data_IF_884369297999
#
_entry.id   IF_884369297999
#
_cell.length_a   1.000
_cell.length_b   1.000
_cell.length_c   1.000
_cell.angle_alpha   90.00
_cell.angle_beta   90.00
_cell.angle_gamma   90.00
#
_symmetry.space_group_name_H-M   'P 1'
#
loop_
_entity.id
_entity.type
_entity.pdbx_description
1 polymer ?
#
# COMPACT_ATOMS: atom_id res chain seq x y z
N UNK A 1 -5.91 -7.45 -28.06
CA UNK A 1 -6.90 -7.73 -27.08
C UNK A 1 -7.81 -7.36 -26.43
N UNK A 2 -8.60 -7.71 -26.18
CA UNK A 2 -10.10 -7.02 -24.94
C UNK A 2 -9.45 -7.35 -23.41
N UNK A 3 -8.82 -6.31 -23.00
CA UNK A 3 -8.61 -6.27 -21.67
C UNK A 3 -9.38 -6.86 -20.83
N UNK A 4 -9.27 -8.40 -20.14
CA UNK A 4 -9.82 -8.95 -18.96
C UNK A 4 -10.19 -8.01 -18.09
N UNK A 5 -11.58 -7.39 -18.06
CA UNK A 5 -12.04 -6.36 -17.19
C UNK A 5 -12.31 -6.83 -15.67
N UNK A 6 -11.46 -8.00 -15.73
CA UNK A 6 -12.01 -8.56 -14.22
C UNK A 6 -11.13 -8.21 -13.51
N UNK A 7 -11.42 -7.26 -11.67
CA UNK A 7 -10.78 -7.14 -10.97
C UNK A 7 -11.09 -8.52 -9.60
N UNK A 8 -9.80 -8.33 -9.28
CA UNK A 8 -10.50 -9.56 -7.83
C UNK A 8 -9.73 -9.15 -6.51
N UNK A 9 -10.44 -9.22 -5.51
CA UNK A 9 -10.00 -8.76 -4.19
C UNK A 9 -9.66 -9.67 -3.32
N UNK A 10 -8.86 -9.46 -2.73
CA UNK A 10 -7.63 -10.58 -1.77
C UNK A 10 -7.92 -10.27 -0.16
N UNK A 11 -8.63 -11.31 0.33
CA UNK A 11 -9.16 -10.16 1.87
C UNK A 11 -9.07 -11.60 2.70
N UNK A 12 -9.18 -11.59 4.38
CA UNK A 12 -9.43 -12.47 4.72
C UNK A 12 -10.10 -12.51 6.34
N UNK A 13 -10.45 -13.52 6.48
CA UNK A 13 -10.67 -13.06 8.48
C UNK A 13 -9.70 -12.70 9.57
N UNK A 14 -8.21 -12.94 9.26
CA UNK A 14 -7.48 -12.71 9.85
C UNK A 14 -7.24 -11.07 10.11
N UNK A 15 -7.56 -10.36 9.15
CA UNK A 15 -7.48 -9.23 9.13
C UNK A 15 -8.51 -8.75 10.46
N UNK A 16 -9.52 -9.18 10.70
CA UNK A 16 -10.10 -8.47 11.92
C UNK A 16 -9.58 -8.93 13.13
N UNK A 17 -9.01 -9.77 13.63
CA UNK A 17 -7.97 -9.76 14.58
C UNK A 17 -7.43 -8.73 14.99
N UNK A 18 -7.33 -8.39 16.28
CA UNK A 18 -6.52 -7.32 17.10
C UNK A 18 -4.80 -7.50 17.09
N UNK A 19 -4.55 -6.58 16.65
CA UNK A 19 -2.93 -6.38 16.28
C UNK A 19 -2.21 -5.52 16.88
N UNK A 20 -0.96 -5.51 17.13
CA UNK A 20 -0.20 -4.30 17.42
C UNK A 20 -0.07 -4.26 19.03
N UNK A 21 -1.52 -4.40 19.59
CA UNK A 21 -1.25 -3.78 21.34
C UNK A 21 -1.96 -2.17 21.07
N UNK A 22 -2.54 -1.94 22.02
CA UNK A 22 -3.41 -0.12 22.13
C UNK A 22 -2.52 0.85 22.08
N UNK A 23 -0.71 0.62 21.96
CA UNK A 23 -0.43 2.32 21.57
C UNK A 23 0.18 2.26 20.78
N UNK A 24 -0.06 1.27 19.46
CA UNK A 24 0.77 1.12 18.10
C UNK A 24 -0.45 2.01 17.16
N UNK A 25 -0.13 2.99 16.42
CA UNK A 25 -0.65 3.73 15.17
C UNK A 25 -1.41 2.30 14.24
N UNK A 26 -1.19 1.12 14.54
CA UNK A 26 -1.69 -0.02 13.70
C UNK A 26 -2.59 -0.83 14.50
N UNK A 27 -2.90 -0.08 15.93
CA UNK A 27 -4.18 -0.76 16.89
C UNK A 27 -5.73 -0.77 15.70
N UNK A 28 -5.46 0.63 15.27
CA UNK A 28 -7.27 0.35 14.57
C UNK A 28 -7.79 -0.33 13.89
N UNK A 29 -8.77 -0.79 13.19
CA UNK A 29 -8.96 -1.45 11.99
C UNK A 29 -8.67 -1.18 10.93
N UNK A 30 -8.26 -1.92 9.92
CA UNK A 30 -8.47 -1.57 8.54
C UNK A 30 -8.82 -2.31 7.46
N UNK A 31 -8.44 -3.31 7.18
CA UNK A 31 -8.80 -4.38 6.55
C UNK A 31 -10.46 -4.76 6.31
N UNK A 32 -10.21 -5.43 7.60
CA UNK A 32 -11.61 -5.77 8.34
C UNK A 32 -12.89 -4.82 7.73
N UNK A 33 -12.83 -3.64 8.34
CA UNK A 33 -13.88 -2.89 8.19
C UNK A 33 -14.38 -1.81 6.02
N UNK A 34 -12.74 -2.24 5.31
CA UNK A 34 -12.72 -2.42 4.01
C UNK A 34 -13.79 -3.14 3.77
N UNK A 35 -13.54 -4.67 3.75
CA UNK A 35 -14.28 -5.66 3.17
C UNK A 35 -15.95 -5.21 3.23
N UNK A 36 -16.03 -5.20 4.94
CA UNK A 36 -17.46 -5.17 5.51
C UNK A 36 -18.11 -3.76 4.20
N UNK A 37 -17.85 -2.70 4.43
CA UNK A 37 -17.98 -1.55 3.62
C UNK A 37 -18.11 -1.76 1.91
N UNK A 38 -17.10 -2.46 1.56
CA UNK A 38 -17.65 -3.05 0.16
C UNK A 38 -18.89 -4.34 0.25
N UNK A 39 -19.10 -5.17 0.90
CA UNK A 39 -19.93 -5.97 0.93
C UNK A 39 -21.70 -5.28 1.20
N UNK A 40 -21.47 -4.16 2.21
CA UNK A 40 -23.11 -3.90 2.51
C UNK A 40 -23.16 -2.58 1.49
N UNK A 41 -21.90 -2.14 0.55
CA UNK A 41 -22.20 -1.25 -0.65
C UNK A 41 -22.44 -2.26 -1.91
N UNK A 42 -22.86 -3.68 -1.48
CA UNK A 42 -23.02 -4.34 -2.76
C UNK A 42 -21.86 -4.22 -4.24
N UNK A 43 -20.74 -3.88 -3.45
CA UNK A 43 -19.70 -3.63 -4.80
C UNK A 43 -18.44 -5.25 -4.51
N UNK A 44 -18.48 -5.63 -3.50
CA UNK A 44 -18.08 -6.90 -3.12
C UNK A 44 -18.48 -8.51 -3.49
N UNK A 45 -18.90 -9.16 -4.28
CA UNK A 45 -19.35 -10.51 -4.61
C UNK A 45 -18.44 -10.98 -4.42
N UNK A 46 -19.20 -12.45 -4.24
CA UNK A 46 -18.34 -14.11 -4.17
C UNK A 46 -17.02 -14.16 -5.06
N UNK A 47 -17.75 -14.00 -6.21
CA UNK A 47 -16.89 -14.08 -7.65
C UNK A 47 -15.43 -13.26 -7.53
N UNK A 48 -15.77 -12.56 -7.08
CA UNK A 48 -14.35 -11.32 -7.09
C UNK A 48 -13.63 -11.29 -5.92
N UNK A 49 -14.45 -11.91 -4.74
CA UNK A 49 -13.50 -12.01 -3.32
C UNK A 49 -12.67 -13.43 -3.50
N UNK A 50 -11.31 -13.58 -2.90
CA UNK A 50 -10.56 -14.65 -3.48
C UNK A 50 -10.03 -14.75 -1.44
N UNK A 51 -9.90 -15.71 -0.88
CA UNK A 51 -9.39 -15.87 0.50
C UNK A 51 -7.86 -15.91 0.27
N UNK A 52 -7.45 -14.58 1.31
CA UNK A 52 -5.62 -14.70 1.01
C UNK A 52 -4.74 -16.19 1.41
N UNK A 53 -4.60 -16.42 0.53
CA UNK A 53 -3.53 -17.68 1.01
C UNK A 53 -2.60 -17.16 2.16
N UNK A 54 -2.30 -18.24 3.08
CA UNK A 54 -0.34 -17.67 4.11
C UNK A 54 0.71 -18.32 2.90
N UNK A 55 1.62 -17.52 2.93
CA UNK A 55 2.92 -17.41 2.16
C UNK A 55 3.63 -19.31 3.14
N UNK A 56 4.37 -20.14 1.89
CA UNK A 56 4.84 -20.81 2.77
C UNK A 56 6.59 -20.16 3.39
N UNK A 57 6.69 -20.52 4.23
CA UNK A 57 8.54 -20.69 5.10
C UNK A 57 9.74 -20.09 2.93
N UNK A 58 9.17 -20.97 2.20
CA UNK A 58 10.13 -21.05 1.18
C UNK A 58 9.77 -19.76 0.24
N UNK A 59 8.59 -19.19 0.04
CA UNK A 59 8.27 -17.88 -0.63
C UNK A 59 8.45 -16.86 0.30
N UNK A 60 8.65 -16.98 1.94
CA UNK A 60 9.20 -16.12 2.40
C UNK A 60 10.27 -15.59 2.39
N UNK A 61 11.31 -16.48 2.25
CA UNK A 61 13.10 -16.31 2.25
C UNK A 61 13.38 -16.40 0.49
N UNK A 62 12.50 -16.60 0.17
CA UNK A 62 12.99 -15.84 -1.50
C UNK A 62 13.64 -14.30 -1.19
N UNK A 63 13.32 -13.22 -1.04
CA UNK A 63 13.64 -12.11 -0.15
C UNK A 63 14.21 -12.34 1.32
N UNK A 64 13.99 -12.68 2.11
CA UNK A 64 13.97 -12.81 3.73
C UNK A 64 14.97 -13.77 3.79
N UNK A 65 16.38 -13.33 4.85
CA UNK A 65 16.99 -14.34 5.35
C UNK A 65 16.22 -15.43 6.19
N UNK A 66 16.91 -16.62 5.80
CA UNK A 66 16.00 -17.85 6.75
C UNK A 66 16.26 -17.69 8.55
N UNK A 67 17.29 -17.36 8.51
CA UNK A 67 17.41 -17.13 10.12
C UNK A 67 16.31 -15.92 10.69
N UNK A 68 16.25 -14.94 10.06
CA UNK A 68 15.10 -13.99 9.90
C UNK A 68 13.64 -14.90 10.25
N UNK A 69 13.22 -15.25 9.43
CA UNK A 69 11.87 -15.93 8.97
C UNK A 69 11.89 -16.80 10.14
N UNK A 70 12.69 -17.44 10.77
CA UNK A 70 12.85 -18.62 11.86
C UNK A 70 12.78 -17.28 12.94
N UNK A 71 13.41 -16.49 13.25
CA UNK A 71 13.18 -15.75 14.72
C UNK A 71 11.57 -14.94 14.80
N UNK A 72 11.38 -14.32 13.32
CA UNK A 72 9.52 -14.24 13.71
C UNK A 72 8.99 -15.24 14.28
N UNK A 73 9.02 -16.56 13.19
CA UNK A 73 8.41 -17.70 14.31
C UNK A 73 8.37 -17.83 15.34
N UNK A 74 9.86 -17.74 16.13
CA UNK A 74 9.97 -18.37 17.22
C UNK A 74 9.50 -17.37 18.28
N UNK A 75 9.37 -15.89 18.12
CA UNK A 75 8.78 -15.09 18.54
C UNK A 75 7.73 -14.45 18.89
N UNK A 76 6.71 -15.12 17.51
CA UNK A 76 5.23 -15.55 17.59
C UNK A 76 5.02 -16.29 18.73
N UNK A 77 5.50 -17.82 18.32
CA UNK A 77 5.50 -18.91 19.51
C UNK A 77 5.52 -18.74 20.89
N UNK A 78 6.14 -17.50 21.07
CA UNK A 78 6.69 -17.30 22.78
C UNK A 78 5.95 -16.39 23.12
N UNK A 79 5.45 -15.55 21.96
CA UNK A 79 4.97 -14.38 22.32
C UNK A 79 6.02 -12.97 23.22
N UNK A 80 6.75 -13.13 22.10
CA UNK A 80 7.51 -12.40 23.23
C UNK A 80 9.15 -11.83 22.66
N UNK A 81 9.60 -10.92 22.25
CA UNK A 81 11.39 -10.60 21.67
C UNK A 81 12.34 -11.07 23.06
N UNK A 82 13.45 -11.53 22.80
CA UNK A 82 14.27 -11.30 23.91
C UNK A 82 15.23 -9.99 23.35
N UNK A 83 16.28 -9.94 23.87
CA UNK A 83 17.29 -8.81 23.78
C UNK A 83 18.13 -8.98 22.40
N UNK A 84 18.36 -9.82 21.88
CA UNK A 84 18.89 -10.35 20.72
C UNK A 84 17.82 -10.51 19.46
N UNK A 85 17.06 -11.42 19.62
CA UNK A 85 15.87 -10.49 18.56
C UNK A 85 15.55 -9.57 18.07
N UNK A 86 15.30 -8.73 18.92
CA UNK A 86 15.04 -6.90 19.17
C UNK A 86 16.43 -6.02 18.33
N UNK A 87 17.70 -6.86 19.36
CA UNK A 87 18.79 -6.10 18.15
C UNK A 87 18.96 -6.52 16.99
N UNK A 88 19.21 -7.68 16.57
CA UNK A 88 19.13 -8.36 15.24
C UNK A 88 18.28 -8.33 14.40
N UNK A 89 16.99 -8.09 14.60
CA UNK A 89 16.21 -8.40 14.00
C UNK A 89 15.02 -7.38 14.25
N UNK A 90 15.22 -6.30 14.97
CA UNK A 90 14.17 -5.23 15.28
C UNK A 90 12.92 -5.29 16.01
N UNK A 91 12.69 -6.86 16.28
CA UNK A 91 11.45 -7.81 17.11
C UNK A 91 11.27 -7.15 18.04
N UNK A 92 9.87 -6.96 18.62
CA UNK A 92 9.44 -6.51 19.56
C UNK A 92 10.17 -4.97 19.96
N UNK A 93 10.31 -3.99 19.56
CA UNK A 93 10.33 -2.98 19.91
C UNK A 93 9.01 -2.19 19.87
N UNK A 94 8.79 -0.61 20.27
CA UNK A 94 7.45 -0.07 19.91
C UNK A 94 7.08 -0.05 18.10
N UNK A 95 8.21 0.07 17.28
CA UNK A 95 7.99 -0.03 16.18
C UNK A 95 7.29 -1.13 15.55
N UNK A 96 7.59 -2.22 16.35
CA UNK A 96 7.59 -3.84 15.35
C UNK A 96 7.47 -4.25 16.45
N UNK A 97 6.15 -4.79 17.68
CA UNK A 97 5.89 -5.39 18.98
C UNK A 97 5.85 -6.74 18.52
N UNK A 98 5.92 -7.78 19.10
CA UNK A 98 5.31 -9.14 19.28
C UNK A 98 3.85 -8.86 20.05
N UNK A 99 3.09 -9.27 19.11
CA UNK A 99 1.48 -10.37 18.99
C UNK A 99 1.26 -11.36 18.90
N UNK A 100 0.06 -11.69 19.32
CA UNK A 100 -0.23 -13.48 19.18
C UNK A 100 -0.65 -13.46 17.34
N UNK A 101 -0.20 -14.36 16.83
CA UNK A 101 -0.70 -14.58 15.48
C UNK A 101 -0.06 -13.64 14.59
N UNK A 102 0.99 -13.29 14.99
CA UNK A 102 2.28 -12.43 14.58
C UNK A 102 2.80 -12.86 12.85
N UNK A 103 2.95 -14.14 13.20
CA UNK A 103 4.06 -14.87 12.01
C UNK A 103 2.85 -15.26 11.13
N UNK A 104 1.24 -15.71 11.34
CA UNK A 104 0.39 -15.89 10.73
C UNK A 104 -0.01 -14.98 9.71
N UNK A 105 -0.57 -13.72 10.21
CA UNK A 105 -0.86 -12.68 10.03
C UNK A 105 -0.17 -11.69 8.86
N UNK A 106 1.50 -11.71 9.04
CA UNK A 106 2.40 -11.47 8.21
C UNK A 106 2.89 -12.02 6.92
N UNK A 107 2.59 -13.39 7.56
CA UNK A 107 2.85 -14.50 6.20
C UNK A 107 1.40 -14.54 5.26
N UNK A 108 0.25 -14.35 6.05
CA UNK A 108 -0.94 -14.61 4.93
C UNK A 108 -1.20 -12.97 4.34
N UNK A 109 -0.54 -12.01 4.93
CA UNK A 109 -0.32 -10.60 3.85
C UNK A 109 0.69 -10.93 2.82
N UNK A 110 1.75 -11.29 3.03
CA UNK A 110 2.70 -11.68 1.82
C UNK A 110 2.31 -13.03 0.52
N UNK A 111 1.42 -14.14 1.28
CA UNK A 111 0.59 -14.71 0.05
C UNK A 111 -0.56 -14.39 -0.31
N UNK A 112 -1.04 -13.37 -0.03
CA UNK A 112 -2.07 -12.47 -0.67
C UNK A 112 -1.55 -11.72 -1.87
N UNK A 113 -0.38 -11.39 -1.81
CA UNK A 113 0.65 -9.91 -2.79
C UNK A 113 0.69 -11.33 -3.81
N UNK A 114 1.72 -12.49 -3.30
CA UNK A 114 2.18 -13.58 -4.28
C UNK A 114 0.70 -14.07 -5.05
N UNK A 115 -0.21 -14.40 -4.30
CA UNK A 115 -1.25 -14.31 -5.25
C UNK A 115 -1.92 -13.64 -6.32
N UNK A 116 -2.10 -12.36 -5.65
CA UNK A 116 -2.14 -11.32 -6.16
C UNK A 116 -1.40 -10.95 -8.04
N UNK A 117 -0.33 -11.26 -7.95
CA UNK A 117 0.63 -11.40 -8.83
C UNK A 117 0.40 -12.57 -9.97
N UNK A 118 -0.16 -13.84 -8.90
CA UNK A 118 -0.98 -14.62 -10.06
C UNK A 118 -2.16 -14.60 -10.81
N UNK A 119 -2.75 -14.17 -10.06
CA UNK A 119 -4.21 -13.38 -10.53
C UNK A 119 -4.18 -12.80 -11.89
N UNK A 120 -3.17 -12.04 -12.03
CA UNK A 120 -2.98 -10.80 -12.85
C UNK A 120 -2.30 -11.65 -14.30
N UNK A 121 -1.39 -12.37 -14.16
CA UNK A 121 -1.10 -13.59 -15.17
C UNK A 121 -1.35 -13.22 -16.72
N UNK A 122 -3.14 -13.41 -17.21
CA UNK A 122 -4.12 -13.63 -18.31
C UNK A 122 -4.66 -11.71 -18.42
N UNK A 123 -4.05 -11.00 -17.47
CA UNK A 123 -4.13 -9.36 -17.78
C UNK A 123 -5.26 -9.27 -16.65
N UNK A 124 -5.75 -7.99 -16.38
CA UNK A 124 -6.73 -7.38 -15.42
C UNK A 124 -5.86 -6.62 -14.49
N UNK A 125 -6.48 -6.63 -13.10
CA UNK A 125 -6.35 -6.29 -11.92
C UNK A 125 -6.64 -7.13 -10.34
N UNK A 126 -5.76 -7.18 -9.53
CA UNK A 126 -5.42 -7.69 -8.53
C UNK A 126 -5.21 -6.88 -7.44
N UNK A 127 -6.14 -6.76 -6.50
CA UNK A 127 -6.22 -5.84 -5.27
C UNK A 127 -6.31 -6.82 -3.93
N UNK A 128 -4.80 -6.43 -2.75
CA UNK A 128 -4.89 -6.87 -1.92
C UNK A 128 -4.90 -5.67 -0.62
N UNK A 129 -5.58 -5.08 -0.12
CA UNK A 129 -5.49 -4.02 1.09
C UNK A 129 -5.04 -4.35 1.82
N UNK A 130 -4.19 -5.76 2.53
CA UNK A 130 -3.70 -6.19 3.55
C UNK A 130 -1.99 -6.23 2.97
N UNK A 131 -1.72 -5.96 2.08
CA UNK A 131 -0.16 -6.04 1.33
C UNK A 131 0.37 -4.17 1.99
N UNK A 132 1.34 -4.16 0.94
CA UNK A 132 2.32 -3.16 0.56
C UNK A 132 2.99 -2.87 2.31
N UNK A 133 3.46 -3.73 2.68
CA UNK A 133 4.43 -3.75 3.90
C UNK A 133 6.08 -3.55 3.37
N UNK A 134 5.94 -2.39 2.95
CA UNK A 134 7.39 -2.07 1.69
C UNK A 134 8.67 -1.75 2.38
N UNK A 135 8.71 -1.69 4.00
CA UNK A 135 9.80 -1.51 4.79
C UNK A 135 10.32 -2.66 5.38
N UNK A 136 9.85 -3.69 5.26
CA UNK A 136 10.54 -4.49 5.72
C UNK A 136 11.96 -5.24 4.75
N UNK A 137 12.41 -5.39 5.67
CA UNK A 137 13.91 -5.72 5.03
C UNK A 137 14.76 -6.82 4.64
N UNK A 138 15.64 -7.34 4.57
CA UNK A 138 15.61 -9.04 4.10
C UNK A 138 15.88 -9.59 5.30
N UNK A 139 16.71 -9.25 6.30
CA UNK A 139 17.20 -9.62 7.60
C UNK A 139 16.43 -8.80 8.88
N UNK A 140 15.53 -7.73 8.80
CA UNK A 140 15.04 -7.21 9.62
C UNK A 140 13.61 -6.42 9.92
N UNK A 141 12.89 -6.52 10.63
CA UNK A 141 11.65 -5.52 10.57
C UNK A 141 11.52 -4.29 10.90
N UNK A 142 11.01 -3.51 10.00
CA UNK A 142 11.00 -2.12 10.31
C UNK A 142 10.02 -1.14 9.57
N UNK A 143 9.46 -0.24 10.32
CA UNK A 143 8.04 0.57 9.99
C UNK A 143 6.95 -0.22 10.25
N UNK A 144 6.61 -0.85 11.07
CA UNK A 144 5.59 -1.65 11.31
C UNK A 144 5.60 -3.12 10.33
N UNK A 145 6.55 -3.10 8.94
CA UNK A 145 7.17 -4.24 8.32
C UNK A 145 7.58 -5.49 8.92
N UNK A 146 6.68 -6.79 9.06
CA UNK A 146 7.59 -7.79 9.10
C UNK A 146 8.60 -8.23 7.86
N UNK A 147 7.70 -8.61 7.36
CA UNK A 147 7.58 -9.09 5.67
C UNK A 147 7.36 -8.34 5.11
N UNK A 148 8.58 -7.88 3.18
CA UNK A 148 7.98 -7.26 2.57
C UNK A 148 7.34 -7.78 1.57
N UNK A 149 5.91 -8.17 1.17
CA UNK A 149 5.31 -8.42 0.53
C UNK A 149 5.37 -7.74 -1.04
N UNK A 150 5.27 -6.52 -1.20
CA UNK A 150 5.60 -5.91 -2.60
C UNK A 150 6.54 -6.72 -3.26
N UNK A 151 7.69 -6.84 -2.07
CA UNK A 151 9.07 -7.14 -2.96
C UNK A 151 8.58 -9.29 -3.60
N UNK A 152 8.03 -9.67 -2.51
CA UNK A 152 7.83 -11.12 -2.75
C UNK A 152 6.73 -11.03 -4.10
N UNK A 153 6.20 -9.95 -4.26
CA UNK A 153 4.83 -10.25 -5.71
C UNK A 153 5.63 -9.75 -7.06
N UNK A 154 6.59 -8.92 -6.62
CA UNK A 154 7.29 -8.87 -7.78
C UNK A 154 8.00 -9.89 -8.18
N UNK A 155 8.94 -10.60 -7.37
CA UNK A 155 9.72 -11.98 -7.27
C UNK A 155 8.75 -12.90 -7.71
N UNK A 156 7.43 -13.21 -7.96
CA UNK A 156 6.38 -14.06 -8.33
C UNK A 156 6.13 -13.68 -9.63
N UNK A 157 6.14 -12.18 -10.14
CA UNK A 157 5.99 -11.86 -11.67
C UNK A 157 7.06 -12.07 -12.48
N UNK A 158 8.31 -11.77 -11.67
CA UNK A 158 9.64 -12.44 -12.72
C UNK A 158 9.97 -13.36 -12.45
N UNK A 159 9.45 -14.42 -11.76
CA UNK A 159 9.72 -16.11 -11.82
C UNK A 159 8.62 -16.93 -12.67
N UNK A 160 7.64 -16.20 -12.92
CA UNK A 160 6.54 -16.32 -13.94
C UNK A 160 6.90 -15.79 -15.45
N UNK A 161 7.85 -14.91 -15.67
CA UNK A 161 8.36 -14.53 -17.04
C UNK A 161 8.49 -13.39 -17.10
N UNK A 162 7.62 -12.51 -16.73
CA UNK A 162 7.81 -11.03 -17.02
C UNK A 162 8.93 -10.15 -16.65
N UNK A 163 9.46 -9.92 -17.94
CA UNK A 163 10.69 -9.33 -18.15
C UNK A 163 11.01 -7.99 -17.75
N UNK A 164 9.74 -7.28 -17.15
CA UNK A 164 10.01 -5.72 -17.08
C UNK A 164 8.56 -5.68 -15.89
N UNK A 165 9.17 -5.45 -14.59
CA UNK A 165 8.31 -5.16 -13.34
C UNK A 165 8.12 -3.64 -12.95
N UNK A 166 7.10 -2.63 -12.89
CA UNK A 166 7.38 -1.43 -12.67
C UNK A 166 6.88 -1.44 -11.11
N UNK A 167 7.24 -0.94 -10.16
CA UNK A 167 6.97 -0.62 -8.71
C UNK A 167 6.67 0.91 -9.12
N UNK A 168 5.39 0.82 -8.40
CA UNK A 168 4.90 2.32 -8.08
C UNK A 168 4.47 2.70 -6.28
N UNK A 169 5.15 3.56 -5.88
CA UNK A 169 4.82 4.06 -4.60
C UNK A 169 4.37 5.38 -4.09
N UNK A 170 2.72 5.00 -3.32
CA UNK A 170 2.19 6.42 -3.52
C UNK A 170 2.16 6.53 -1.78
N UNK A 171 2.07 5.85 -0.93
CA UNK A 171 2.23 5.96 0.42
C UNK A 171 3.36 7.12 0.61
N UNK A 172 3.01 8.12 1.86
CA UNK A 172 3.09 8.92 2.08
C UNK A 172 5.03 8.62 2.81
N UNK A 173 5.18 7.40 2.72
CA UNK A 173 6.73 7.29 3.35
C UNK A 173 7.21 6.78 1.88
N UNK A 174 8.76 6.66 2.14
CA UNK A 174 9.48 6.46 1.07
C UNK A 174 9.45 4.56 1.38
N UNK A 175 8.98 3.80 -0.08
CA UNK A 175 9.05 2.72 -0.02
C UNK A 175 10.94 1.42 0.11
N UNK A 176 11.66 2.08 0.99
CA UNK A 176 13.06 2.46 1.23
C UNK A 176 13.35 0.73 0.97
N UNK A 177 12.62 -0.39 1.65
CA UNK A 177 12.74 -1.73 1.68
C UNK A 177 12.49 -2.51 0.00
N UNK A 178 11.62 -1.82 -0.51
CA UNK A 178 11.48 -2.26 -2.20
C UNK A 178 12.93 -1.82 -3.16
N UNK A 179 13.11 -0.67 -2.85
CA UNK A 179 14.22 0.18 -3.69
C UNK A 179 15.39 -0.66 -3.59
N UNK A 180 15.77 -1.08 -1.88
CA UNK A 180 17.05 -1.87 -1.95
C UNK A 180 16.72 -3.16 -2.35
N UNK A 181 15.51 -3.66 -2.30
CA UNK A 181 15.57 -5.20 -2.63
C UNK A 181 15.95 -5.41 -4.20
N UNK A 182 15.75 -4.10 -5.38
CA UNK A 182 15.65 -4.23 -6.86
C UNK A 182 16.71 -3.29 -7.32
N UNK A 183 17.35 -2.21 -6.14
CA UNK A 183 18.25 -1.49 -6.86
C UNK A 183 19.39 -1.60 -7.66
N UNK A 184 19.86 -3.26 -7.87
CA UNK A 184 20.74 -3.46 -8.75
C UNK A 184 20.01 -5.03 -10.09
N UNK A 185 18.26 -4.26 -9.83
CA UNK A 185 18.15 -5.58 -10.86
C UNK A 185 17.65 -5.22 -11.77
N UNK A 186 17.94 -5.14 -13.30
CA UNK A 186 17.40 -3.91 -14.29
C UNK A 186 16.09 -4.52 -14.91
N UNK A 187 15.53 -5.14 -14.49
CA UNK A 187 14.48 -5.53 -14.49
C UNK A 187 13.18 -5.08 -14.23
N UNK A 188 13.47 -4.71 -12.99
CA UNK A 188 12.11 -3.80 -12.06
C UNK A 188 12.77 -2.21 -12.05
N UNK A 189 11.67 -1.95 -12.16
CA UNK A 189 12.18 0.68 -11.57
C UNK A 189 11.00 0.41 -10.61
N UNK A 190 11.77 1.66 -9.82
CA UNK A 190 10.95 1.90 -8.70
C UNK A 190 10.66 3.13 -9.01
N UNK A 191 9.35 3.90 -8.14
CA UNK A 191 8.87 5.10 -8.51
C UNK A 191 8.34 5.21 -7.16
N UNK A 192 8.91 6.29 -6.28
CA UNK A 192 8.03 6.42 -5.09
C UNK A 192 7.82 8.10 -4.76
N UNK A 193 6.65 8.11 -4.78
CA UNK A 193 6.31 9.37 -4.63
C UNK A 193 5.80 10.00 -2.98
N UNK A 194 6.82 10.60 -2.00
CA UNK A 194 6.86 10.31 -0.36
C UNK A 194 7.32 12.05 -0.07
N UNK A 195 6.73 11.77 1.29
CA UNK A 195 6.85 13.21 2.05
C UNK A 195 8.62 13.18 1.99
N UNK A 196 9.01 14.47 2.29
CA UNK A 196 10.75 14.68 2.28
C UNK A 196 10.68 15.18 3.92
N UNK A 197 11.50 14.74 4.10
CA UNK A 197 12.01 14.92 5.33
C UNK A 197 11.47 14.04 6.22
N UNK A 198 10.82 13.42 6.01
CA UNK A 198 9.94 11.95 6.78
C UNK A 198 10.70 10.42 7.16
N UNK A 199 10.34 9.91 8.32
CA UNK A 199 10.81 9.06 8.31
C UNK A 199 10.42 7.87 7.02
N UNK A 200 11.40 6.87 6.62
CA UNK A 200 12.57 6.56 7.11
C UNK A 200 14.05 7.05 6.58
N UNK A 201 13.83 8.61 6.22
CA UNK A 201 14.71 9.19 5.58
C UNK A 201 15.83 9.24 4.45
N UNK A 202 15.47 8.54 3.88
CA UNK A 202 15.51 8.06 2.62
C UNK A 202 14.51 8.73 1.26
N UNK A 203 15.25 8.26 0.22
CA UNK A 203 14.76 8.51 -1.27
C UNK A 203 14.96 9.68 -1.72
N UNK A 204 15.46 10.58 -1.30
CA UNK A 204 15.89 11.86 -1.43
C UNK A 204 16.58 12.54 -2.88
N UNK A 205 16.54 11.58 -3.65
CA UNK A 205 17.33 11.63 -4.83
C UNK A 205 17.32 10.67 -6.21
N UNK A 206 17.07 10.63 -7.48
CA UNK A 206 16.66 9.06 -7.89
C UNK A 206 18.24 9.09 -8.60
N UNK A 207 18.45 7.65 -9.05
CA UNK A 207 19.14 7.39 -10.05
C UNK A 207 18.52 6.53 -11.32
N UNK A 208 18.54 7.33 -12.26
CA UNK A 208 17.49 6.35 -13.34
C UNK A 208 18.37 5.58 -14.26
N UNK A 209 19.37 5.98 -13.81
CA UNK A 209 20.62 4.21 -14.56
C UNK A 209 20.48 3.22 -13.71
N UNK A 210 19.79 3.11 -12.14
CA UNK A 210 19.15 2.17 -11.64
C UNK A 210 17.96 1.91 -11.95
N UNK A 211 17.24 2.38 -12.90
CA UNK A 211 15.66 2.75 -12.74
C UNK A 211 15.08 3.10 -11.47
N UNK A 212 15.76 3.54 -10.60
CA UNK A 212 14.97 4.16 -9.39
C UNK A 212 14.41 5.44 -9.34
N UNK A 213 13.32 5.96 -9.43
CA UNK A 213 13.01 7.46 -9.57
C UNK A 213 12.00 8.13 -8.36
N UNK A 214 12.74 8.35 -7.67
CA UNK A 214 12.34 9.34 -5.95
C UNK A 214 11.97 11.05 -6.47
N UNK A 215 10.50 11.00 -5.83
CA UNK A 215 9.75 12.15 -5.86
C UNK A 215 9.40 12.82 -4.51
N UNK A 216 10.40 13.37 -3.53
CA UNK A 216 9.90 13.68 -2.27
C UNK A 216 8.95 14.91 -2.36
N UNK A 217 8.21 15.11 -1.82
CA UNK A 217 7.19 15.82 -2.26
C UNK A 217 7.37 16.70 -0.99
N UNK A 218 6.45 18.10 -0.75
CA UNK A 218 6.80 19.44 0.54
C UNK A 218 5.51 18.93 1.28
N UNK A 219 5.40 18.92 2.40
CA UNK A 219 4.45 19.40 3.26
C UNK A 219 3.14 19.93 2.70
N UNK A 220 1.82 19.60 2.81
CA UNK A 220 0.65 20.31 2.31
C UNK A 220 0.80 19.72 0.90
N UNK A 221 1.41 18.67 -0.10
CA UNK A 221 1.52 18.09 -0.98
C UNK A 221 -0.10 17.94 -1.17
N UNK A 222 -0.63 18.31 -2.42
CA UNK A 222 -2.06 18.46 -2.88
C UNK A 222 -2.23 17.21 -4.42
N UNK A 223 -3.81 17.17 -4.47
CA UNK A 223 -4.29 16.65 -5.47
C UNK A 223 -3.69 17.08 -6.70
N UNK A 224 -4.13 18.72 -7.02
CA UNK A 224 -2.84 19.42 -8.44
C UNK A 224 -1.62 18.60 -8.02
N UNK A 225 -1.27 18.67 -7.45
CA UNK A 225 0.24 18.60 -7.70
C UNK A 225 0.77 16.86 -8.23
N UNK A 226 0.00 16.10 -7.29
CA UNK A 226 -0.42 14.79 -7.80
C UNK A 226 -0.22 14.46 -9.00
N UNK A 227 -1.70 14.89 -9.72
CA UNK A 227 -1.93 15.02 -10.99
C UNK A 227 -0.96 15.38 -11.61
N UNK A 228 -0.17 17.00 -11.72
CA UNK A 228 0.73 17.10 -12.25
C UNK A 228 1.61 16.23 -12.27
N UNK A 229 2.27 15.56 -11.00
CA UNK A 229 3.58 14.24 -11.12
C UNK A 229 3.12 13.63 -12.06
N UNK A 230 2.41 13.01 -11.77
CA UNK A 230 1.48 11.91 -12.41
C UNK A 230 1.97 11.90 -14.35
N UNK A 231 1.52 13.10 -14.46
CA UNK A 231 1.42 13.46 -16.29
C UNK A 231 2.27 13.44 -16.71
N UNK A 232 3.47 14.68 -15.85
CA UNK A 232 5.10 15.25 -16.06
C UNK A 232 6.01 14.30 -16.13
N UNK A 233 6.13 13.16 -15.20
CA UNK A 233 6.89 12.54 -14.66
C UNK A 233 6.93 10.46 -14.62
N UNK A 234 5.59 10.41 -13.70
CA UNK A 234 5.33 8.95 -13.67
C UNK A 234 5.05 8.26 -14.77
N UNK A 235 3.68 8.72 -15.89
CA UNK A 235 3.25 8.48 -16.61
C UNK A 235 4.44 8.27 -17.90
N UNK A 236 5.11 9.29 -17.89
CA UNK A 236 6.65 9.45 -18.93
C UNK A 236 7.53 8.35 -18.72
N UNK A 237 7.69 7.95 -17.57
CA UNK A 237 8.42 6.92 -17.39
C UNK A 237 8.09 5.17 -17.37
N UNK A 238 6.81 5.39 -16.99
CA UNK A 238 6.10 4.00 -17.32
C UNK A 238 6.48 3.94 -18.45
N UNK A 239 5.94 4.86 -19.57
CA UNK A 239 5.76 4.75 -21.21
C UNK A 239 6.92 4.57 -20.95
N UNK A 240 8.63 4.95 -20.88
CA UNK A 240 10.11 4.53 -21.13
C UNK A 240 10.38 3.11 -20.72
N UNK A 241 10.04 2.87 -19.29
CA UNK A 241 10.58 1.62 -19.01
C UNK A 241 9.51 0.31 -19.71
N UNK A 242 8.30 0.70 -20.05
CA UNK A 242 7.62 -0.24 -20.85
C UNK A 242 7.35 -1.72 -20.23
N UNK A 243 6.73 -1.38 -18.79
CA UNK A 243 6.37 -2.54 -18.11
C UNK A 243 5.37 -3.98 -18.13
N UNK A 244 5.76 -4.95 -18.34
CA UNK A 244 5.21 -6.31 -18.38
C UNK A 244 3.92 -6.26 -17.38
N UNK A 245 4.03 -5.89 -16.37
CA UNK A 245 2.79 -5.82 -15.00
C UNK A 245 3.42 -4.14 -14.42
N UNK A 246 2.73 -4.41 -13.10
CA UNK A 246 3.06 -3.11 -12.69
C UNK A 246 2.53 -3.55 -11.12
N UNK A 247 3.01 -3.35 -10.19
CA UNK A 247 2.56 -3.01 -8.73
C UNK A 247 2.78 -2.31 -8.04
N UNK A 248 1.35 -1.81 -7.18
CA UNK A 248 1.76 -0.13 -6.58
C UNK A 248 1.09 -0.61 -5.20
N UNK A 249 1.63 -0.20 -4.31
CA UNK A 249 1.56 0.18 -2.99
C UNK A 249 0.80 2.14 -2.66
N UNK A 250 -0.37 1.41 -2.45
CA UNK A 250 -1.21 2.82 -2.51
C UNK A 250 -1.70 2.85 -0.95
N UNK A 251 -0.70 3.34 0.09
CA UNK A 251 -0.99 4.05 1.25
C UNK A 251 -2.12 4.88 1.11
N UNK A 252 -2.93 5.11 2.68
CA UNK A 252 -3.42 5.96 2.93
C UNK A 252 -3.25 6.92 3.41
N UNK A 253 -1.89 6.60 4.19
CA UNK A 253 -1.47 7.58 4.98
C UNK A 253 -1.02 9.41 4.51
N UNK A 254 -1.33 9.63 2.74
CA UNK A 254 -0.71 10.79 2.57
C UNK A 254 -2.21 11.61 2.20
N UNK A 255 -3.43 10.85 2.46
CA UNK A 255 -4.82 11.67 2.95
C UNK A 255 -5.12 12.94 3.98
N UNK A 256 -5.52 13.62 3.57
CA UNK A 256 -5.90 14.62 4.56
C UNK A 256 -6.72 14.44 5.62
N UNK A 257 -5.50 14.64 7.04
CA UNK A 257 -6.04 14.30 8.12
C UNK A 257 -5.34 12.71 8.40
N UNK A 258 -4.51 11.75 8.10
CA UNK A 258 -3.93 11.17 8.54
C UNK A 258 -2.61 11.94 9.58
N UNK A 259 -2.29 10.93 10.89
CA UNK A 259 -1.79 11.24 11.65
C UNK A 259 -0.51 11.38 11.47
N UNK A 260 -0.25 10.56 10.65
CA UNK A 260 1.76 10.11 10.67
C UNK A 260 2.12 10.81 9.11
N UNK A 261 1.32 11.51 8.81
CA UNK A 261 1.76 12.31 7.69
C UNK A 261 1.07 14.12 7.18
N UNK A 262 1.56 14.69 6.49
CA UNK A 262 1.57 16.27 6.27
C UNK A 262 1.29 17.00 4.97
N UNK A 263 0.74 15.41 4.26
CA UNK A 263 0.44 15.40 2.93
C UNK A 263 -0.96 15.99 2.70
N UNK A 264 -1.85 16.24 1.72
CA UNK A 264 -3.58 16.77 1.96
C UNK A 264 -3.77 16.43 0.72
N UNK A 265 -4.07 15.32 0.03
CA UNK A 265 -4.25 14.81 -0.74
C UNK A 265 -6.08 14.25 -0.62
N UNK A 266 -6.80 13.99 -0.97
CA UNK A 266 -8.26 13.18 -1.04
C UNK A 266 -7.92 11.86 -1.83
N UNK A 267 -9.03 11.05 -1.73
CA UNK A 267 -8.48 9.43 -1.65
C UNK A 267 -9.62 9.81 -3.11
N UNK A 268 -10.01 10.43 -3.83
CA UNK A 268 -10.32 10.82 -5.46
C UNK A 268 -9.09 10.78 -6.26
N UNK A 269 -7.88 11.63 -6.01
CA UNK A 269 -6.83 12.09 -6.04
C UNK A 269 -5.76 10.59 -6.44
N UNK A 270 -5.77 9.81 -5.37
CA UNK A 270 -5.09 8.39 -5.46
C UNK A 270 -5.53 7.73 -6.45
N UNK A 271 -7.14 7.69 -6.22
CA UNK A 271 -7.80 6.58 -6.72
C UNK A 271 -7.36 6.81 -8.68
N UNK A 272 -7.69 8.23 -8.85
CA UNK A 272 -6.99 8.44 -10.10
C UNK A 272 -5.63 8.23 -10.86
N UNK A 273 -5.15 8.35 -10.11
CA UNK A 273 -3.33 7.91 -9.91
C UNK A 273 -3.79 6.88 -10.53
N UNK A 274 -4.06 5.30 -9.25
CA UNK A 274 -4.00 4.16 -9.65
C UNK A 274 -4.30 3.76 -10.88
N UNK A 275 -6.23 4.39 -11.49
CA UNK A 275 -6.37 4.46 -12.65
C UNK A 275 -5.67 4.45 -13.91
N UNK A 276 -4.80 5.85 -13.72
CA UNK A 276 -3.69 6.08 -15.03
C UNK A 276 -2.78 4.93 -15.28
N UNK A 277 -2.15 4.17 -14.42
CA UNK A 277 -1.52 3.42 -13.97
C UNK A 277 -1.97 1.73 -14.56
N UNK A 278 -3.38 1.77 -13.86
CA UNK A 278 -3.56 0.24 -14.17
C UNK A 278 -4.63 0.43 -16.21
N UNK A 279 -4.58 1.59 -16.22
CA UNK A 279 -5.50 1.76 -17.63
C UNK A 279 -3.76 1.79 -18.71
N UNK A 280 -2.65 2.28 -18.27
CA UNK A 280 -1.83 2.30 -19.22
C UNK A 280 -1.16 0.62 -19.44
N UNK A 281 -1.23 -0.41 -18.45
CA UNK A 281 -0.97 -1.63 -18.01
C UNK A 281 -1.48 -2.92 -18.55
N UNK A 282 -1.14 -3.96 -19.00
CA UNK A 282 -2.31 -5.27 -19.22
C UNK A 282 -2.39 -5.94 -17.22
N UNK A 283 -1.00 -5.64 -17.06
CA UNK A 283 -1.23 -6.38 -15.93
C UNK A 283 -1.29 -5.68 -14.69
N UNK A 284 -2.20 -5.26 -13.42
CA UNK A 284 -1.51 -4.32 -11.89
C UNK A 284 -1.64 -5.41 -10.85
N UNK A 285 -1.00 -5.51 -10.21
CA UNK A 285 -0.90 -5.43 -8.58
C UNK A 285 -1.14 -4.52 -7.55
N UNK A 286 -2.40 -4.53 -7.06
CA UNK A 286 -2.50 -2.92 -5.98
C UNK A 286 -2.36 -3.37 -4.55
N UNK A 287 -1.77 -3.02 -4.05
CA UNK A 287 -1.68 -3.36 -2.37
C UNK A 287 -1.89 -2.21 -1.96
N UNK A 288 -2.42 -2.63 -0.51
CA UNK A 288 -2.76 -1.10 0.36
C UNK A 288 -1.15 -0.56 0.96
N UNK A 289 -1.00 -0.51 2.16
CA UNK A 289 0.21 0.60 2.87
C UNK A 289 -0.20 0.72 4.03
N UNK A 290 0.43 2.32 4.56
CA UNK A 290 -0.17 2.58 5.53
C UNK A 290 -1.29 3.46 5.48
N UNK A 291 -1.85 4.02 6.54
CA UNK A 291 -2.96 4.76 6.84
C UNK A 291 -3.37 4.22 8.15
N UNK A 292 -3.20 5.48 9.17
CA UNK A 292 -3.21 5.39 10.54
C UNK A 292 -4.96 6.29 11.31
N UNK A 293 -5.28 6.67 10.12
CA UNK A 293 -6.99 7.23 10.11
C UNK A 293 -7.90 6.65 10.06
N UNK A 294 -8.95 5.67 10.70
CA UNK A 294 -9.70 4.40 10.61
C UNK A 294 -10.73 5.07 9.77
N UNK A 295 -11.11 6.31 9.81
CA UNK A 295 -12.10 6.60 8.57
C UNK A 295 -11.85 7.12 6.95
N UNK A 296 -10.56 7.82 6.97
CA UNK A 296 -9.91 7.82 5.66
C UNK A 296 -9.43 6.51 5.54
N UNK A 297 -9.01 5.97 5.64
CA UNK A 297 -8.10 4.32 5.44
C UNK A 297 -9.53 3.53 4.96
N UNK A 298 -10.48 3.39 5.51
CA UNK A 298 -11.57 2.27 5.56
C UNK A 298 -12.15 3.43 4.30
N UNK A 299 -12.62 4.45 3.76
CA UNK A 299 -12.80 5.15 2.69
C UNK A 299 -11.97 5.06 1.69
N UNK A 300 -10.93 5.16 1.69
CA UNK A 300 -9.85 4.96 0.54
C UNK A 300 -9.74 3.70 0.06
N UNK A 301 -9.68 3.15 0.68
CA UNK A 301 -9.54 1.46 0.53
C UNK A 301 -10.53 0.45 -0.14
N UNK A 302 -12.07 1.14 0.55
CA UNK A 302 -13.15 0.35 0.12
C UNK A 302 -13.58 1.36 -1.25
N UNK A 303 -13.37 2.46 -1.53
CA UNK A 303 -13.74 3.45 -2.37
C UNK A 303 -12.62 2.79 -3.96
N UNK A 304 -11.63 2.95 -3.49
CA UNK A 304 -10.60 2.11 -4.69
C UNK A 304 -11.07 0.57 -5.07
N UNK A 305 -11.39 -0.26 -4.28
CA UNK A 305 -11.94 -1.26 -4.64
C UNK A 305 -13.31 -1.02 -5.51
N UNK A 306 -14.04 -0.13 -5.15
CA UNK A 306 -15.22 0.05 -6.24
C UNK A 306 -15.02 0.77 -7.81
N UNK A 307 -13.67 1.63 -7.41
CA UNK A 307 -13.30 2.14 -8.52
C UNK A 307 -12.65 1.02 -9.80
N UNK A 308 -11.85 -0.07 -8.78
CA UNK A 308 -11.36 -0.84 -9.56
C UNK A 308 -12.57 -1.98 -10.58
N UNK A 309 -13.63 -1.92 -9.68
CA UNK A 309 -14.53 -3.27 -9.62
C UNK A 309 -15.37 -2.47 -11.26
N UNK A 310 -15.51 -0.88 -11.11
CA UNK A 310 -16.15 -0.19 -11.97
C UNK A 310 -17.76 0.18 -11.70
N UNK A 311 -17.99 0.17 -10.34
CA UNK A 311 -18.89 0.85 -9.11
C UNK A 311 -18.85 2.75 -8.97
N UNK A 312 -20.09 2.83 -8.79
CA UNK A 312 -19.94 4.58 -8.53
C UNK A 312 -20.33 4.87 -7.03
N UNK A 313 -18.66 5.50 -6.60
CA UNK A 313 -18.60 5.88 -5.44
C UNK A 313 -18.97 7.18 -5.30
N UNK A 314 -19.94 7.68 -5.77
CA UNK A 314 -20.82 8.76 -5.28
C UNK A 314 -22.15 7.96 -4.96
N UNK A 315 -22.35 6.98 -4.70
CA UNK A 315 -23.46 6.70 -4.75
C UNK A 315 -23.74 6.73 -2.60
N UNK A 316 -25.26 7.11 -2.47
CA UNK A 316 -25.33 7.27 -0.61
C UNK A 316 -24.88 6.46 0.21
N UNK A 317 -24.10 6.52 0.73
CA UNK A 317 -23.62 5.40 2.29
C UNK A 317 -25.46 4.64 2.58
N UNK A 318 -25.06 3.35 2.70
CA UNK A 318 -26.10 2.66 3.95
C UNK A 318 -26.08 3.06 4.39
N UNK A 319 -27.50 2.44 5.64
CA UNK A 319 -27.38 2.79 7.02
C UNK A 319 -26.67 1.84 7.78
N UNK A 320 -26.09 0.59 7.40
CA UNK A 320 -24.94 -0.08 7.78
C UNK A 320 -23.59 0.44 7.70
N UNK A 321 -23.13 0.87 6.68
CA UNK A 321 -21.87 1.97 6.03
C UNK A 321 -21.65 2.68 7.44
N UNK A 322 -22.96 3.60 7.58
CA UNK A 322 -22.68 4.59 8.20
C UNK A 322 -22.71 4.17 9.87
N UNK A 323 -23.39 3.38 10.20
CA UNK A 323 -22.57 2.64 11.59
C UNK A 323 -21.32 2.61 11.62
N UNK A 324 -20.90 1.38 10.53
CA UNK A 324 -19.22 1.37 10.66
C UNK A 324 -18.36 2.51 10.88
N UNK A 325 -18.66 3.07 10.34
CA UNK A 325 -17.68 4.58 10.05
C UNK A 325 -18.05 5.33 11.21
N UNK A 326 -19.49 5.51 11.95
CA UNK A 326 -19.93 6.11 13.51
C UNK A 326 -18.87 4.97 14.34
N UNK A 327 -18.84 3.65 14.42
CA UNK A 327 -17.95 3.40 15.54
C UNK A 327 -16.93 3.35 15.52
N UNK A 328 -15.89 3.92 14.75
CA UNK A 328 -14.56 3.90 14.55
C UNK A 328 -14.18 5.02 15.78
N UNK A 329 -13.00 4.30 16.51
CA UNK A 329 -12.58 5.69 17.92
C UNK A 329 -10.82 5.63 17.18
N UNK A 330 -10.43 6.34 17.37
CA UNK A 330 -8.61 6.54 17.29
C UNK A 330 -8.05 7.89 18.45
N UNK A 331 -7.12 7.06 19.04
CA UNK A 331 -6.46 8.23 20.31
C UNK A 331 -5.23 8.91 19.33
N UNK A 332 -5.35 8.67 17.70
CA UNK A 332 -4.40 9.57 17.11
C UNK A 332 -5.24 10.86 16.15
N UNK A 333 -6.43 10.82 16.43
CA UNK A 333 -7.20 11.78 15.92
C UNK A 333 -8.09 12.51 16.56
N UNK A 334 -7.91 13.88 16.61
CA UNK A 334 -8.59 14.11 18.20
C UNK A 334 -10.06 14.68 17.56
N UNK A 335 -10.99 14.27 18.35
CA UNK A 335 -12.27 15.05 18.14
C UNK A 335 -12.98 15.46 17.57
N UNK A 336 -11.41 17.32 17.30
CA UNK A 336 -12.53 18.47 16.68
C UNK A 336 -11.88 18.06 15.23
N UNK A 337 -10.85 17.11 14.60
CA UNK A 337 -10.09 16.95 13.47
C UNK A 337 -11.00 16.01 12.61
N UNK A 338 -12.16 15.48 13.35
CA UNK A 338 -12.98 14.46 12.90
C UNK A 338 -14.13 14.69 11.95
N UNK A 339 -14.47 14.82 10.81
CA UNK A 339 -14.84 15.72 9.93
C UNK A 339 -16.26 15.14 9.43
N UNK A 340 -17.29 15.72 9.55
CA UNK A 340 -18.51 14.96 9.11
C UNK A 340 -18.79 14.70 7.93
N UNK A 341 -18.10 14.84 7.26
CA UNK A 341 -18.01 13.70 5.41
C UNK A 341 -17.55 12.91 5.85
N UNK A 342 -16.92 12.49 6.42
CA UNK A 342 -16.47 10.79 6.68
C UNK A 342 -17.18 10.07 6.89
N UNK A 343 -18.55 10.34 7.68
CA UNK A 343 -19.82 9.96 8.06
C UNK A 343 -20.74 9.91 6.81
N UNK A 344 -20.69 10.37 6.04
CA UNK A 344 -21.53 10.84 4.63
C UNK A 344 -21.47 10.79 3.19
N UNK A 345 -19.98 10.24 3.23
CA UNK A 345 -19.60 9.89 1.66
C UNK A 345 -18.37 8.72 1.97
N UNK A 346 -18.11 7.95 0.56
CA UNK A 346 -17.07 7.48 0.31
C UNK A 346 -15.88 8.10 -0.30
N UNK A 347 -16.70 9.14 -1.31
CA UNK A 347 -15.47 10.05 -1.94
C UNK A 347 -15.84 11.33 -1.71
N UNK A 348 -13.71 11.74 -1.31
CA UNK A 348 -13.67 12.87 -1.02
C UNK A 348 -14.01 13.80 -2.03
N UNK A 349 -14.23 15.40 -1.77
CA UNK A 349 -14.28 17.08 -2.44
C UNK A 349 -12.90 16.72 -2.88
N UNK A 350 -12.31 16.94 -3.80
CA UNK A 350 -10.93 16.83 -4.81
C UNK A 350 -10.74 18.99 -4.16
N UNK A 351 -9.30 19.08 -3.81
CA UNK A 351 -9.55 20.16 -3.48
C UNK A 351 -8.13 21.13 -5.11
N UNK A 352 -9.39 22.14 -5.62
CA UNK A 352 -8.21 22.38 -7.09
C UNK A 352 -7.45 23.69 -6.38
N UNK A 353 -6.40 23.42 -6.79
CA UNK A 353 -4.69 24.44 -5.93
C UNK A 353 -3.93 24.32 -6.83
N UNK A 354 -2.82 25.53 -6.84
CA UNK A 354 -2.52 25.74 -8.32
C UNK A 354 -1.00 24.45 -7.65
N UNK A 355 0.10 24.66 -8.77
CA UNK A 355 1.01 23.25 -8.35
C UNK A 355 2.00 24.52 -8.12
N UNK A 356 2.66 23.84 -6.90
CA UNK A 356 3.87 24.76 -6.63
C UNK A 356 5.60 24.58 -7.22
N UNK A 357 5.69 25.93 -7.88
CA UNK A 357 7.29 25.94 -8.94
C UNK A 357 8.10 24.52 -7.98
N UNK A 358 8.17 24.04 -7.06
CA UNK A 358 9.00 23.01 -6.43
C UNK A 358 8.76 22.06 -6.84
N UNK A 359 7.36 21.57 -7.18
CA UNK A 359 7.04 20.39 -7.88
C UNK A 359 7.20 20.36 -9.41
N UNK A 360 6.82 21.47 -10.13
CA UNK A 360 7.36 21.44 -11.34
C UNK A 360 8.82 21.21 -11.88
N UNK A 361 10.04 22.13 -10.72
CA UNK A 361 11.27 21.48 -10.96
C UNK A 361 11.47 20.01 -10.50
N UNK A 362 10.64 19.35 -9.84
CA UNK A 362 10.68 18.46 -9.62
C UNK A 362 10.53 17.08 -10.47
N UNK A 363 9.63 17.68 -10.93
CA UNK A 363 8.95 16.48 -11.95
C UNK A 363 10.45 16.49 -13.10
N UNK A 364 10.46 17.63 -13.93
CA UNK A 364 11.83 18.32 -14.17
C UNK A 364 13.04 17.71 -14.29
N UNK A 365 13.20 17.24 -13.28
CA UNK A 365 14.73 16.60 -12.55
C UNK A 365 14.86 15.31 -13.33
N UNK A 366 13.48 14.46 -13.47
CA UNK A 366 13.49 13.24 -13.66
C UNK A 366 12.92 12.84 -15.38
N UNK A 367 13.03 14.25 -15.78
CA UNK A 367 12.92 14.58 -17.80
C UNK A 367 14.15 14.40 -18.47
N UNK A 368 15.36 14.69 -17.56
CA UNK A 368 16.66 14.73 -17.84
C UNK A 368 17.33 13.47 -17.66
#
# INVERSE_FOLDING_TARGET
MKKSNKAVFIGGEIYRQAAYGNNHPLTIQRVGPVMDVCRDMGWLDDEAFVESPQASWEELIRFHAPAYVDAVIEADQVGRANAKLRENYGLGTQENPVFTGLYERAATSCGGSIHAAERVLDGGCAYNPAGGTHHGQPAKASGFCYFNDPVLSIYRLLDVGMARVLYLDLDAHHGDGVEYAFADDPRVGTISIHEQDRWPHSGTASDPQRNIWNFPVPSGFSDAELRFLMEAAVMPVHAGFSPDAVVVTCGADGLAGDPLSTMNLSNVALWSAVESVRDATMRTVILGGGGYNPWTVTRCWAGLWAVLAGHDVHEPLTGAVAAILGEFESDLVDEEDVRPAWFATIADIPKDTAVRPSIERLALRQAA
#
